data_IF_275117941458
#
_entry.id   IF_275117941458
#
_cell.length_a   1.000
_cell.length_b   1.000
_cell.length_c   1.000
_cell.angle_alpha   90.00
_cell.angle_beta   90.00
_cell.angle_gamma   90.00
#
_symmetry.space_group_name_H-M   'P 1'
#
loop_
_entity.id
_entity.type
_entity.pdbx_description
1 polymer ?
#
# COMPACT_ATOMS: atom_id res chain seq x y z
N UNK A 1 -9.25 -10.01 22.40
CA UNK A 1 -9.44 -8.43 21.49
C UNK A 1 -10.37 -9.63 20.64
N UNK A 2 -11.63 -9.74 20.65
CA UNK A 2 -12.34 -10.05 19.48
C UNK A 2 -12.55 -8.58 18.23
N UNK A 3 -11.68 -8.93 17.49
CA UNK A 3 -11.78 -7.82 16.04
C UNK A 3 -12.98 -8.65 15.14
N UNK A 4 -14.06 -7.64 14.83
CA UNK A 4 -15.12 -8.15 13.91
C UNK A 4 -14.33 -8.16 12.20
N UNK A 5 -14.91 -9.65 11.82
CA UNK A 5 -14.32 -9.78 10.78
C UNK A 5 -14.57 -8.48 9.44
N UNK A 6 -15.83 -7.84 10.06
CA UNK A 6 -16.53 -6.65 8.89
C UNK A 6 -15.69 -5.42 9.33
N UNK A 7 -15.19 -5.15 10.69
CA UNK A 7 -14.60 -4.08 10.71
C UNK A 7 -13.33 -4.10 10.09
N UNK A 8 -13.06 -4.87 10.53
CA UNK A 8 -10.97 -5.23 9.79
C UNK A 8 -11.48 -4.60 7.97
N UNK A 9 -12.15 -5.56 7.75
CA UNK A 9 -12.27 -5.39 6.08
C UNK A 9 -12.59 -4.37 6.07
N UNK A 10 -13.92 -3.43 6.70
CA UNK A 10 -13.76 -1.84 6.27
C UNK A 10 -12.81 -1.09 6.25
N UNK A 11 -11.83 -1.36 7.62
CA UNK A 11 -10.38 -0.31 7.68
C UNK A 11 -9.60 -0.64 6.70
N UNK A 12 -9.37 -2.07 6.15
CA UNK A 12 -8.08 -2.25 4.85
C UNK A 12 -8.97 -1.31 3.65
N UNK A 13 -10.28 -1.38 3.29
CA UNK A 13 -10.52 -1.04 2.41
C UNK A 13 -10.69 0.68 2.11
N UNK A 14 -11.40 1.36 3.09
CA UNK A 14 -10.39 2.56 3.69
C UNK A 14 -9.76 2.56 3.69
N UNK A 15 -8.16 2.27 4.02
CA UNK A 15 -7.30 2.78 4.35
C UNK A 15 -6.06 1.94 3.00
N UNK A 16 -6.26 1.36 2.36
CA UNK A 16 -5.91 0.71 0.98
C UNK A 16 -6.13 1.49 -0.32
N UNK A 17 -7.87 0.58 -0.10
CA UNK A 17 -8.31 0.21 -1.43
C UNK A 17 -9.11 1.73 -2.04
N UNK A 18 -9.67 2.28 -1.11
CA UNK A 18 -10.01 3.59 -1.42
C UNK A 18 -8.88 4.83 -2.18
N UNK A 19 -7.67 5.04 -1.41
CA UNK A 19 -6.61 5.59 -1.47
C UNK A 19 -6.15 5.46 -2.78
N UNK A 20 -5.81 3.71 -2.96
CA UNK A 20 -5.50 3.38 -4.21
C UNK A 20 -6.24 4.06 -5.48
N UNK A 21 -7.90 3.88 -5.39
CA UNK A 21 -8.50 3.65 -6.40
C UNK A 21 -8.33 5.59 -6.65
N UNK A 22 -8.30 6.10 -5.40
CA UNK A 22 -8.31 7.89 -5.72
C UNK A 22 -6.65 8.29 -7.05
N UNK A 23 -5.84 7.57 -6.21
CA UNK A 23 -4.23 7.64 -6.99
C UNK A 23 -4.51 7.12 -8.61
N UNK A 24 -4.50 5.84 -8.79
CA UNK A 24 -5.40 5.54 -9.93
C UNK A 24 -6.20 6.66 -10.94
N UNK A 25 -7.39 7.27 -10.23
CA UNK A 25 -8.08 8.38 -10.90
C UNK A 25 -7.28 9.60 -11.12
N UNK A 26 -6.32 9.71 -9.98
CA UNK A 26 -5.55 11.20 -10.27
C UNK A 26 -4.90 10.72 -11.78
N UNK A 27 -4.35 9.28 -11.40
CA UNK A 27 -2.92 9.07 -12.77
C UNK A 27 -3.65 9.03 -14.20
N UNK A 28 -4.80 8.36 -14.23
CA UNK A 28 -5.60 8.62 -15.33
C UNK A 28 -6.01 10.05 -16.04
N UNK A 29 -6.38 11.22 -15.30
CA UNK A 29 -6.64 12.26 -15.92
C UNK A 29 -5.21 13.32 -15.87
N UNK A 30 -4.10 13.11 -14.99
CA UNK A 30 -3.06 13.72 -14.83
C UNK A 30 -1.99 13.52 -16.21
N UNK A 31 -2.13 11.90 -16.59
CA UNK A 31 -1.00 11.77 -17.53
C UNK A 31 -1.90 12.14 -19.26
N UNK A 32 -3.22 11.61 -18.88
CA UNK A 32 -4.01 11.91 -20.10
C UNK A 32 -3.50 11.05 -21.59
N UNK A 33 -2.81 9.88 -21.22
CA UNK A 33 -2.22 8.83 -22.14
C UNK A 33 -3.40 8.10 -22.82
N UNK A 34 -4.37 7.26 -22.37
CA UNK A 34 -5.23 5.89 -21.88
C UNK A 34 -6.02 6.82 -22.96
N UNK A 35 -6.45 5.04 -24.14
CA UNK A 35 -7.19 5.46 -24.84
C UNK A 35 -8.78 5.56 -24.35
N UNK A 36 -9.87 6.38 -24.92
CA UNK A 36 -11.19 6.54 -24.10
C UNK A 36 -11.89 5.43 -23.93
N UNK A 37 -11.78 4.23 -24.54
CA UNK A 37 -12.43 2.52 -23.95
C UNK A 37 -11.57 2.02 -22.82
N UNK A 38 -10.43 2.67 -22.74
CA UNK A 38 -9.70 2.02 -21.36
C UNK A 38 -10.01 2.98 -20.38
N UNK A 39 -10.52 4.24 -20.63
CA UNK A 39 -10.45 5.13 -19.63
C UNK A 39 -11.94 5.52 -18.62
N UNK A 40 -12.93 4.24 -19.90
CA UNK A 40 -14.25 4.32 -19.52
C UNK A 40 -14.52 3.05 -18.73
N UNK A 41 -14.21 2.28 -18.97
CA UNK A 41 -13.69 0.95 -18.35
C UNK A 41 -13.23 0.68 -16.34
N UNK A 42 -11.84 1.41 -16.58
CA UNK A 42 -11.28 1.89 -15.59
C UNK A 42 -12.45 2.49 -14.22
N UNK A 43 -13.41 3.88 -15.55
CA UNK A 43 -13.78 4.53 -13.99
C UNK A 43 -15.00 3.73 -13.91
N UNK A 44 -15.56 2.82 -14.28
CA UNK A 44 -16.77 2.07 -13.98
C UNK A 44 -16.40 1.07 -12.65
N UNK A 45 -14.92 0.83 -13.47
CA UNK A 45 -14.75 -0.22 -12.45
C UNK A 45 -14.29 0.23 -10.63
N UNK A 46 -13.99 1.65 -10.94
CA UNK A 46 -13.57 3.03 -9.58
C UNK A 46 -14.86 2.92 -9.30
N UNK A 47 -16.16 2.67 -9.48
CA UNK A 47 -17.51 3.01 -9.16
C UNK A 47 -17.69 2.10 -8.50
N UNK A 48 -17.34 1.21 -9.00
CA UNK A 48 -17.89 -0.12 -8.70
C UNK A 48 -17.36 -0.64 -7.48
N UNK A 49 -16.14 -0.38 -6.98
CA UNK A 49 -15.10 -0.32 -5.88
C UNK A 49 -15.05 0.53 -5.06
N UNK A 50 -15.92 1.14 -5.15
CA UNK A 50 -16.27 2.51 -4.37
C UNK A 50 -17.65 1.82 -3.68
N UNK A 51 -18.72 1.66 -4.30
CA UNK A 51 -20.04 0.76 -4.41
C UNK A 51 -20.06 -0.26 -3.45
N UNK A 52 -18.85 -0.70 -3.40
CA UNK A 52 -18.89 -2.29 -2.66
C UNK A 52 -18.17 -1.72 -1.46
N UNK A 53 -17.31 -0.88 -1.68
CA UNK A 53 -17.30 -0.44 0.29
C UNK A 53 -18.01 0.16 0.73
N UNK A 54 -18.60 1.07 0.13
CA UNK A 54 -19.95 1.64 0.90
C UNK A 54 -20.88 0.44 1.85
N UNK A 55 -21.10 -0.48 0.63
CA UNK A 55 -22.29 -1.82 1.18
C UNK A 55 -21.70 -2.46 2.45
N UNK A 56 -20.30 -2.51 2.33
CA UNK A 56 -19.72 -3.52 3.39
C UNK A 56 -19.77 -2.29 4.48
N UNK A 57 -19.36 -1.26 4.20
CA UNK A 57 -19.52 -0.03 5.55
C UNK A 57 -21.06 0.04 6.40
N UNK A 58 -22.09 -0.48 5.14
CA UNK A 58 -23.63 -0.39 5.89
C UNK A 58 -23.40 -1.61 6.50
N UNK A 59 -23.06 -2.35 6.40
CA UNK A 59 -23.28 -4.02 6.81
C UNK A 59 -22.06 -4.14 7.90
N UNK A 60 -21.08 -3.22 8.13
CA UNK A 60 -19.85 -3.30 9.35
C UNK A 60 -21.00 -2.29 10.61
N UNK A 61 -21.28 -1.16 9.93
CA UNK A 61 -22.53 -0.39 11.17
C UNK A 61 -23.57 -0.54 11.20
N UNK A 62 -24.30 -1.86 10.89
CA UNK A 62 -25.71 -1.53 10.93
C UNK A 62 -26.97 -0.72 10.66
N UNK A 63 -26.07 0.73 9.42
CA UNK A 63 -26.56 1.66 9.00
C UNK A 63 -27.70 1.37 7.89
N UNK A 64 -28.84 2.24 8.29
CA UNK A 64 -29.95 2.48 7.67
C UNK A 64 -29.45 2.51 6.03
N UNK A 65 -30.16 2.01 4.77
CA UNK A 65 -29.73 2.81 3.49
C UNK A 65 -29.71 4.30 3.27
N UNK A 66 -30.53 5.26 3.67
CA UNK A 66 -30.37 6.55 3.87
C UNK A 66 -28.66 6.75 3.69
N UNK A 67 -28.73 5.98 5.20
CA UNK A 67 -26.81 6.51 5.22
C UNK A 67 -26.14 6.06 4.55
N UNK A 68 -26.18 4.80 4.18
CA UNK A 68 -25.25 4.63 3.14
C UNK A 68 -25.62 4.99 1.75
N UNK A 69 -26.62 6.16 1.02
CA UNK A 69 -26.28 6.52 0.15
C UNK A 69 -25.99 7.87 0.37
N UNK A 70 -26.03 8.93 1.87
CA UNK A 70 -24.74 9.88 2.15
C UNK A 70 -23.47 9.28 2.35
N UNK A 71 -23.34 7.93 2.35
CA UNK A 71 -21.46 7.76 2.97
C UNK A 71 -21.09 7.44 1.30
N UNK A 72 -22.02 6.91 0.30
CA UNK A 72 -21.32 6.99 -1.45
C UNK A 72 -21.34 8.03 -1.76
N UNK A 73 -22.57 9.11 -1.68
CA UNK A 73 -22.02 10.41 -2.20
C UNK A 73 -20.96 11.10 -1.82
N UNK A 74 -20.52 10.85 -0.01
CA UNK A 74 -19.43 11.43 0.21
C UNK A 74 -18.01 11.11 -0.51
N UNK A 75 -18.29 9.40 -0.45
CA UNK A 75 -17.10 8.77 -0.72
C UNK A 75 -16.55 8.70 -2.27
N UNK A 76 -17.71 9.20 -3.14
CA UNK A 76 -17.34 9.51 -4.21
C UNK A 76 -17.43 11.23 -4.77
N UNK A 77 -17.50 11.74 -3.77
CA UNK A 77 -16.70 13.14 -3.79
C UNK A 77 -15.64 13.17 -3.21
N UNK A 78 -14.80 12.42 -2.23
CA UNK A 78 -14.05 12.25 -2.18
C UNK A 78 -12.93 11.34 -3.08
N UNK A 79 -12.89 10.69 -2.92
CA UNK A 79 -11.77 9.34 -3.71
C UNK A 79 -12.24 9.70 -5.16
N UNK A 80 -13.15 9.90 -5.74
CA UNK A 80 -13.56 10.07 -7.52
C UNK A 80 -13.39 11.81 -7.76
N UNK A 81 -14.03 12.18 -7.42
CA UNK A 81 -14.62 13.82 -7.91
C UNK A 81 -13.21 14.64 -7.61
N UNK A 82 -12.78 14.45 -6.45
CA UNK A 82 -11.53 15.28 -5.88
C UNK A 82 -10.15 15.08 -6.62
N UNK A 83 -9.62 13.57 -6.33
CA UNK A 83 -8.76 13.38 -7.45
C UNK A 83 -8.90 13.65 -8.73
N UNK A 84 -9.67 13.98 -9.37
CA UNK A 84 -9.95 14.33 -11.08
C UNK A 84 -10.11 15.73 -11.00
N UNK A 85 -10.55 16.00 -10.29
CA UNK A 85 -11.05 17.58 -10.29
C UNK A 85 -9.30 18.08 -10.26
N UNK A 86 -8.69 17.37 -8.78
CA UNK A 86 -7.21 17.89 -8.70
C UNK A 86 -6.25 17.82 -10.00
N UNK A 87 -6.00 15.91 -10.22
CA UNK A 87 -5.52 15.84 -11.66
C UNK A 87 -5.80 16.73 -12.69
N UNK A 88 -6.74 17.51 -13.00
CA UNK A 88 -6.98 18.11 -14.30
C UNK A 88 -6.51 19.53 -14.24
N UNK A 89 -6.74 19.86 -13.40
CA UNK A 89 -6.48 21.70 -12.45
C UNK A 89 -4.83 21.52 -12.61
N UNK A 90 -4.11 20.36 -11.94
CA UNK A 90 -2.51 20.00 -11.59
C UNK A 90 -2.02 19.93 -13.51
N UNK A 91 -2.58 19.42 -14.14
CA UNK A 91 -2.08 18.62 -15.52
C UNK A 91 -2.56 20.37 -16.54
N UNK A 92 -3.43 21.21 -15.99
CA UNK A 92 -3.61 22.85 -17.01
C UNK A 92 -2.47 23.63 -16.95
N UNK A 93 -2.04 23.65 -15.11
CA UNK A 93 -1.14 24.63 -14.60
C UNK A 93 0.33 24.25 -15.17
N UNK A 94 0.44 22.58 -14.73
CA UNK A 94 1.72 22.33 -15.07
C UNK A 94 2.04 21.82 -16.66
N UNK A 95 1.98 22.54 -17.67
CA UNK A 95 1.88 22.53 -19.07
C UNK A 95 2.25 21.20 -19.54
N UNK A 96 3.96 20.78 -18.85
CA UNK A 96 4.47 19.76 -19.54
C UNK A 96 6.10 19.08 -18.81
N UNK A 97 5.91 19.03 -17.88
CA UNK A 97 7.16 17.97 -16.56
C UNK A 97 6.60 17.01 -15.63
N UNK A 98 6.17 15.80 -16.38
CA UNK A 98 6.04 14.52 -15.33
C UNK A 98 7.03 13.92 -14.53
N UNK A 99 7.97 14.12 -14.78
CA UNK A 99 9.03 13.93 -13.59
C UNK A 99 8.87 14.70 -12.79
N UNK A 100 8.67 16.34 -12.34
CA UNK A 100 8.84 16.81 -11.40
C UNK A 100 8.12 16.40 -10.77
N UNK A 101 6.57 16.08 -11.39
CA UNK A 101 5.34 15.50 -10.11
C UNK A 101 5.70 14.52 -9.47
N UNK A 102 6.34 13.17 -10.34
CA UNK A 102 7.01 12.17 -9.89
C UNK A 102 7.69 12.07 -8.82
N UNK A 103 8.81 13.10 -8.93
CA UNK A 103 9.66 13.73 -7.63
C UNK A 103 9.25 13.71 -6.58
N UNK A 104 8.23 15.09 -7.22
CA UNK A 104 7.29 15.71 -5.76
C UNK A 104 6.82 14.54 -4.88
N UNK A 105 6.23 14.02 -5.29
CA UNK A 105 5.60 12.88 -4.76
C UNK A 105 5.54 11.85 -3.79
N UNK A 106 7.10 11.33 -4.47
CA UNK A 106 8.26 10.46 -4.30
C UNK A 106 8.53 11.25 -2.87
N UNK A 107 9.29 12.76 -2.67
CA UNK A 107 9.45 13.09 -1.36
C UNK A 107 8.58 13.76 -0.88
N UNK A 108 7.02 13.69 -0.78
CA UNK A 108 5.85 13.69 0.00
C UNK A 108 5.70 12.29 0.74
N UNK A 109 5.47 11.33 0.19
CA UNK A 109 5.80 9.83 0.20
C UNK A 109 6.41 9.94 1.38
N UNK A 110 7.98 10.21 1.33
CA UNK A 110 9.33 9.88 2.11
C UNK A 110 9.13 10.11 3.13
N UNK A 111 8.81 11.78 3.25
CA UNK A 111 8.39 12.49 3.98
C UNK A 111 7.39 12.27 5.36
N UNK A 112 6.23 11.55 4.58
CA UNK A 112 5.09 11.24 4.82
C UNK A 112 5.29 10.08 6.30
N UNK A 113 5.91 9.13 5.69
CA UNK A 113 6.64 8.01 6.10
C UNK A 113 7.46 8.55 7.44
N UNK A 114 8.67 9.17 6.88
CA UNK A 114 9.36 9.62 8.22
C UNK A 114 8.84 10.72 9.49
N UNK A 115 7.77 10.64 9.09
CA UNK A 115 6.81 11.44 10.11
C UNK A 115 5.76 10.62 10.65
N UNK A 116 5.27 9.67 10.16
CA UNK A 116 4.63 8.75 11.06
C UNK A 116 5.77 8.24 11.90
N UNK A 117 6.66 6.96 11.56
CA UNK A 117 7.79 6.61 11.71
C UNK A 117 8.26 7.53 13.32
N UNK A 118 8.84 8.72 13.12
CA UNK A 118 8.97 9.49 14.08
C UNK A 118 8.08 9.96 15.25
N UNK A 119 6.51 10.25 14.76
CA UNK A 119 5.33 9.92 15.65
C UNK A 119 5.36 8.83 16.55
N UNK A 120 4.84 7.57 15.73
CA UNK A 120 5.11 6.13 16.78
C UNK A 120 6.08 6.08 17.80
N UNK A 121 7.32 6.33 17.22
CA UNK A 121 9.01 5.78 18.01
C UNK A 121 8.66 6.97 18.99
N UNK A 122 8.26 8.12 19.14
CA UNK A 122 7.87 8.79 20.01
C UNK A 122 6.78 8.88 21.18
N UNK A 123 5.98 8.35 20.38
CA UNK A 123 4.59 7.90 21.65
C UNK A 123 4.59 6.41 22.13
N UNK A 124 5.91 5.76 21.58
CA UNK A 124 5.96 4.58 22.38
C UNK A 124 7.57 4.00 22.68
N UNK A 125 8.04 5.22 22.78
CA UNK A 125 9.69 5.67 23.49
C UNK A 125 9.64 4.85 24.48
N UNK A 126 8.54 4.41 25.73
CA UNK A 126 9.05 3.68 26.59
C UNK A 126 8.86 1.99 26.49
N UNK A 127 8.13 1.71 25.82
CA UNK A 127 7.96 0.41 25.42
C UNK A 127 8.98 0.24 24.03
N UNK A 128 9.83 0.49 23.41
CA UNK A 128 10.61 0.60 23.10
C UNK A 128 12.41 0.40 23.37
N UNK A 129 11.73 0.84 24.68
CA UNK A 129 13.52 0.90 25.47
C UNK A 129 13.43 -0.38 26.28
N UNK A 130 12.33 -1.28 26.89
CA UNK A 130 11.65 -2.38 26.95
C UNK A 130 11.84 -3.46 25.64
N UNK A 131 11.25 -3.26 24.67
CA UNK A 131 11.40 -4.50 23.77
C UNK A 131 11.79 -4.67 23.08
N UNK A 132 12.63 -3.48 21.93
CA UNK A 132 12.96 -2.99 20.83
C UNK A 132 14.00 -3.92 20.50
N UNK A 133 15.26 -4.34 21.21
CA UNK A 133 15.83 -4.96 20.90
C UNK A 133 15.31 -6.46 20.40
N UNK A 134 14.11 -7.04 20.79
CA UNK A 134 13.69 -8.17 20.40
C UNK A 134 12.83 -7.54 19.26
N UNK A 135 11.67 -6.82 19.38
CA UNK A 135 11.15 -6.41 18.23
C UNK A 135 12.35 -6.27 16.62
N UNK A 136 13.38 -5.63 16.83
CA UNK A 136 14.74 -5.78 15.96
C UNK A 136 14.93 -7.15 15.39
N UNK A 137 14.75 -7.94 16.27
CA UNK A 137 15.29 -9.44 15.91
C UNK A 137 14.03 -9.99 14.92
N UNK A 138 13.30 -9.65 16.02
CA UNK A 138 11.60 -10.67 15.54
C UNK A 138 11.42 -10.39 14.24
N UNK A 139 11.36 -8.67 13.81
CA UNK A 139 11.07 -8.02 12.64
C UNK A 139 12.09 -8.79 11.34
N UNK A 140 13.50 -8.73 11.66
CA UNK A 140 14.17 -9.06 10.89
C UNK A 140 14.02 -10.40 10.31
N UNK A 141 13.64 -11.42 11.77
CA UNK A 141 13.48 -13.13 11.35
C UNK A 141 12.19 -13.47 10.37
N UNK A 142 11.29 -11.90 10.78
CA UNK A 142 10.16 -12.11 9.43
C UNK A 142 10.21 -12.17 8.54
N UNK A 143 11.18 -11.44 8.09
CA UNK A 143 11.53 -10.22 7.00
C UNK A 143 12.31 -11.28 6.03
N UNK A 144 13.07 -12.11 6.72
CA UNK A 144 14.23 -12.87 5.75
C UNK A 144 13.05 -14.34 6.13
N UNK A 145 12.63 -14.38 6.74
CA UNK A 145 11.65 -16.00 6.64
C UNK A 145 10.67 -15.78 5.20
N UNK A 146 10.08 -14.43 5.39
CA UNK A 146 9.38 -13.74 3.98
C UNK A 146 9.88 -13.98 2.44
N UNK A 147 11.53 -13.78 2.82
CA UNK A 147 12.06 -13.78 1.24
C UNK A 147 11.95 -15.31 1.01
N UNK A 148 12.62 -15.46 1.92
CA UNK A 148 13.04 -17.40 1.80
C UNK A 148 12.05 -17.83 1.47
N UNK A 149 10.55 -18.29 2.36
CA UNK A 149 9.57 -19.09 1.97
C UNK A 149 8.65 -18.30 0.51
N UNK A 150 8.80 -16.89 0.11
CA UNK A 150 8.19 -16.64 -0.70
C UNK A 150 9.28 -17.18 -2.34
N UNK A 151 10.70 -17.13 -2.35
CA UNK A 151 11.44 -17.81 -3.28
C UNK A 151 11.36 -19.48 -3.23
N UNK A 152 11.33 -19.59 -2.09
CA UNK A 152 11.06 -21.12 -1.80
C UNK A 152 9.80 -21.82 -2.41
N UNK A 153 8.60 -21.06 -2.14
CA UNK A 153 7.52 -21.60 -2.68
C UNK A 153 7.60 -21.59 -4.19
N UNK A 154 7.75 -20.32 -4.49
CA UNK A 154 7.86 -19.78 -5.97
C UNK A 154 8.73 -20.93 -6.97
N UNK A 155 9.83 -21.56 -6.31
CA UNK A 155 10.80 -22.45 -6.96
C UNK A 155 9.76 -23.59 -6.93
N UNK A 156 9.43 -24.35 -5.79
CA UNK A 156 8.58 -25.40 -6.14
C UNK A 156 7.25 -25.52 -6.89
N UNK A 157 7.01 -24.68 -7.42
CA UNK A 157 6.09 -24.56 -8.50
C UNK A 157 6.28 -24.15 -9.55
N UNK A 158 7.98 -24.59 -9.58
CA UNK A 158 8.40 -24.24 -11.86
C UNK A 158 8.01 -22.91 -11.97
N UNK A 159 8.52 -21.83 -10.91
CA UNK A 159 8.20 -20.59 -11.78
C UNK A 159 9.70 -20.42 -12.15
N UNK A 160 9.74 -19.25 -13.52
CA UNK A 160 11.03 -18.87 -13.73
C UNK A 160 11.52 -18.02 -12.16
N UNK A 161 12.95 -17.61 -12.35
CA UNK A 161 13.85 -17.28 -11.92
C UNK A 161 13.60 -15.72 -11.34
N UNK A 162 13.25 -14.82 -12.39
CA UNK A 162 12.58 -13.55 -12.59
C UNK A 162 11.09 -13.60 -11.26
N UNK A 163 10.12 -14.25 -11.75
CA UNK A 163 9.03 -14.23 -10.75
C UNK A 163 9.63 -14.95 -9.61
N UNK A 164 10.39 -16.28 -9.07
CA UNK A 164 10.54 -16.55 -7.84
C UNK A 164 11.70 -15.11 -6.95
N UNK A 165 12.25 -13.95 -7.97
CA UNK A 165 12.51 -12.90 -7.19
C UNK A 165 12.00 -12.11 -6.97
N UNK A 166 10.64 -11.78 -7.36
CA UNK A 166 9.83 -10.73 -7.26
C UNK A 166 9.02 -11.69 -6.21
N UNK A 167 8.07 -12.62 -6.27
CA UNK A 167 7.44 -13.38 -5.26
C UNK A 167 8.04 -13.24 -3.94
N UNK A 168 9.38 -13.34 -3.82
CA UNK A 168 10.48 -12.96 -2.86
C UNK A 168 9.85 -11.78 -2.20
N UNK A 169 10.68 -10.61 -2.65
CA UNK A 169 10.27 -9.59 -2.51
C UNK A 169 8.38 -8.75 -1.87
N UNK A 170 7.60 -9.54 -2.43
CA UNK A 170 6.37 -9.23 -2.55
C UNK A 170 5.73 -9.87 -1.12
N UNK A 171 6.62 -11.11 -0.48
CA UNK A 171 6.34 -11.28 0.56
C UNK A 171 7.02 -11.10 1.76
N UNK A 172 8.08 -10.83 1.53
CA UNK A 172 9.35 -9.98 2.38
C UNK A 172 9.00 -8.84 2.73
N UNK A 173 8.49 -7.52 1.95
CA UNK A 173 8.23 -6.61 1.86
C UNK A 173 6.91 -6.42 2.18
N UNK A 174 6.85 -6.03 3.33
CA UNK A 174 5.41 -5.51 3.63
C UNK A 174 4.54 -4.15 3.54
N UNK A 175 3.49 -3.66 3.37
CA UNK A 175 3.31 -2.40 3.88
C UNK A 175 3.13 -2.01 5.36
N UNK A 176 4.29 -0.98 5.96
CA UNK A 176 4.49 -0.90 7.03
C UNK A 176 3.18 0.62 7.21
N UNK A 177 3.06 0.87 6.59
CA UNK A 177 1.90 1.95 6.35
C UNK A 177 0.71 1.68 7.24
N UNK A 178 0.35 0.59 6.48
CA UNK A 178 -0.95 0.02 6.84
C UNK A 178 -1.37 -0.42 7.96
N UNK A 179 -0.15 -0.84 8.18
CA UNK A 179 0.38 -2.04 9.95
C UNK A 179 -0.34 -0.74 10.81
N UNK A 180 0.88 0.57 10.74
CA UNK A 180 0.85 1.45 11.90
C UNK A 180 -0.52 2.21 11.31
N UNK A 181 -1.38 2.53 10.78
CA UNK A 181 -2.48 2.91 10.69
C UNK A 181 -4.01 1.99 11.44
N UNK A 182 -3.59 0.78 11.08
CA UNK A 182 -4.62 -0.07 12.32
C UNK A 182 -4.05 -0.22 13.50
N UNK A 183 -3.03 0.07 13.48
CA UNK A 183 -2.38 0.33 14.98
C UNK A 183 -3.00 1.83 15.92
N UNK A 184 -3.15 2.58 15.14
CA UNK A 184 -4.18 3.46 15.02
C UNK A 184 -5.32 3.63 15.24
N UNK A 185 -6.26 2.84 14.84
CA UNK A 185 -7.50 1.80 14.73
C UNK A 185 -7.88 1.70 16.15
N UNK A 186 -7.02 0.85 16.84
CA UNK A 186 -6.72 0.06 17.95
C UNK A 186 -6.32 0.72 18.73
N UNK A 187 -6.01 2.21 18.79
CA UNK A 187 -5.49 2.61 20.55
C UNK A 187 -4.08 2.63 20.60
N UNK A 188 -3.50 1.51 20.14
CA UNK A 188 -2.19 0.94 20.01
C UNK A 188 -0.98 1.23 19.44
N UNK A 189 -0.92 2.82 19.04
CA UNK A 189 0.36 3.08 18.44
C UNK A 189 1.74 2.90 18.79
N UNK A 190 1.59 3.26 21.00
CA UNK A 190 2.24 3.53 21.54
C UNK A 190 3.17 1.99 21.82
N UNK A 191 2.53 0.81 21.57
CA UNK A 191 2.94 -0.68 21.61
C UNK A 191 2.60 -1.31 20.06
N UNK A 192 1.77 -1.98 19.85
CA UNK A 192 1.48 -2.17 18.40
C UNK A 192 2.42 -1.71 16.93
N UNK A 193 2.18 -0.42 17.19
CA UNK A 193 2.50 0.61 16.42
C UNK A 193 3.85 0.07 16.09
N UNK A 194 4.65 0.20 17.20
CA UNK A 194 6.47 -0.14 16.71
C UNK A 194 6.82 -1.19 16.05
N UNK A 195 6.25 -2.56 16.02
CA UNK A 195 6.56 -3.48 14.82
C UNK A 195 6.75 -2.68 13.67
N UNK A 196 5.33 -2.36 12.75
CA UNK A 196 5.78 -1.91 11.83
C UNK A 196 6.84 -0.19 11.96
N UNK A 197 7.06 0.34 12.47
CA UNK A 197 7.69 1.40 12.49
C UNK A 197 9.27 1.00 12.41
N UNK A 198 9.75 -0.52 13.14
CA UNK A 198 10.79 -0.77 13.35
C UNK A 198 11.13 -1.67 11.76
N UNK A 199 9.85 -2.61 11.08
CA UNK A 199 10.21 -3.00 10.31
C UNK A 199 10.27 -2.50 8.99
N UNK A 200 9.63 -1.09 8.99
CA UNK A 200 9.82 -0.10 7.48
C UNK A 200 11.19 -0.22 7.08
N UNK A 201 11.91 0.78 7.84
CA UNK A 201 13.56 0.68 7.85
C UNK A 201 14.40 -0.40 8.04
N UNK A 202 14.02 -1.03 8.98
CA UNK A 202 14.66 -2.68 8.41
C UNK A 202 14.69 -3.44 7.16
N UNK A 203 13.17 -3.86 6.43
CA UNK A 203 12.85 -3.66 5.20
C UNK A 203 13.38 -3.57 3.81
N UNK A 204 13.94 -2.10 3.84
CA UNK A 204 14.28 -1.17 2.70
C UNK A 204 16.06 -1.87 2.94
N UNK A 205 16.23 -1.86 4.50
CA UNK A 205 17.91 -2.37 4.48
C UNK A 205 18.16 -3.56 3.39
N UNK A 206 17.56 -4.50 4.20
CA UNK A 206 17.62 -5.79 3.72
C UNK A 206 16.97 -6.32 2.81
N UNK A 207 15.96 -5.24 1.94
CA UNK A 207 15.71 -5.32 0.62
C UNK A 207 16.58 -5.02 -0.56
N UNK A 208 17.11 -4.00 0.26
CA UNK A 208 18.52 -3.10 -0.73
C UNK A 208 19.74 -4.15 -0.80
N UNK A 209 20.22 -4.47 0.37
CA UNK A 209 20.82 -5.70 0.05
C UNK A 209 20.93 -7.02 -0.34
N UNK A 210 19.74 -7.81 -0.76
CA UNK A 210 18.92 -8.47 -1.46
C UNK A 210 19.10 -8.05 -2.96
N UNK A 211 18.61 -7.20 -3.21
CA UNK A 211 18.62 -6.50 -4.66
C UNK A 211 19.79 -6.26 -5.19
N UNK A 212 20.65 -5.89 -4.36
CA UNK A 212 22.14 -6.01 -5.07
C UNK A 212 22.97 -7.50 -5.04
N UNK A 213 22.83 -8.01 -3.89
CA UNK A 213 23.05 -9.09 -4.51
C UNK A 213 22.26 -10.09 -5.76
N UNK A 214 21.38 -10.05 -5.86
CA UNK A 214 20.50 -10.34 -7.30
C UNK A 214 20.97 -9.65 -8.91
N UNK A 215 21.19 -8.39 -8.08
CA UNK A 215 21.99 -7.65 -9.30
C UNK A 215 22.79 -8.04 -10.29
N UNK A 216 24.35 -8.61 -9.06
CA UNK A 216 24.95 -9.89 -9.38
C UNK A 216 25.11 -10.51 -10.11
N UNK A 217 23.93 -11.16 -10.15
CA UNK A 217 23.79 -12.68 -11.04
C UNK A 217 22.23 -12.61 -11.87
N UNK A 218 22.88 -11.86 -13.31
CA UNK A 218 22.15 -11.52 -13.56
C UNK A 218 21.12 -13.00 -14.51
N UNK A 219 19.53 -12.73 -14.40
CA UNK A 219 19.25 -14.00 -14.73
C UNK A 219 19.03 -13.97 -16.69
N UNK A 220 19.70 -15.41 -17.00
CA UNK A 220 19.44 -16.21 -18.39
C UNK A 220 18.12 -15.83 -18.30
N UNK A 221 17.75 -15.43 -19.59
CA UNK A 221 16.27 -15.22 -20.18
C UNK A 221 16.02 -16.58 -20.60
N UNK A 222 15.35 -17.15 -20.21
CA UNK A 222 14.84 -19.03 -21.52
C UNK A 222 14.65 -18.51 -22.45
N UNK A 223 15.16 -18.21 -23.66
CA UNK A 223 14.18 -17.99 -24.79
C UNK A 223 13.52 -19.23 -25.85
N UNK A 224 12.77 -20.40 -24.81
CA UNK A 224 12.60 -21.64 -24.85
C UNK A 224 10.54 -20.95 -25.07
N UNK A 225 9.99 -19.65 -24.77
CA UNK A 225 8.49 -19.57 -24.71
C UNK A 225 7.71 -18.33 -25.62
N UNK A 226 9.08 -17.99 -26.90
CA UNK A 226 8.25 -17.49 -27.87
C UNK A 226 8.00 -18.70 -28.99
N UNK A 227 6.95 -19.38 -29.19
CA UNK A 227 6.18 -20.15 -30.08
C UNK A 227 4.27 -19.74 -30.10
#
# INVERSE_FOLDING_TARGET
IEVSFWSMMLDILNMIILPIVAGFIFNLFAKNKEKLKSKIIQLISYTIIILLTNLVYMKSKDTTFSAFLVQFVRSMGWFFFLPMIGAVLLSYFLKEKNKHLEKVLSLISMVGIAAIVTIITASGRDSLLKVGALLMVTSLLHNLTGYTLGYWLSWLVGMPEKDRRTIAFEVGMQNGGLASGLALQMGKVATVGLAPAIFGPLMNVTGSVLANFWKGKPVVEDKSTTD
#
